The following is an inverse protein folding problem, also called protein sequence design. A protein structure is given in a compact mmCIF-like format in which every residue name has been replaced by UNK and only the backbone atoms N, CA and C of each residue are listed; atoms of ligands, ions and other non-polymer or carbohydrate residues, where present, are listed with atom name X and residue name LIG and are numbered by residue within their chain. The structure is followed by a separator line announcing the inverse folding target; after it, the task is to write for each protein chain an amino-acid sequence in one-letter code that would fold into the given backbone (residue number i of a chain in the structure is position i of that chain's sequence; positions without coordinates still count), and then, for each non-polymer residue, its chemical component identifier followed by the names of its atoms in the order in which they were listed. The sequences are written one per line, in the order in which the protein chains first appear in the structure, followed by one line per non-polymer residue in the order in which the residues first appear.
data_IF_440850315939
#
_entry.id   IF_440850315939
#
_cell.length_a   1.000
_cell.length_b   1.000
_cell.length_c   1.000
_cell.angle_alpha   90.00
_cell.angle_beta   90.00
_cell.angle_gamma   90.00
#
_symmetry.space_group_name_H-M   'P 1'
#
loop_
_entity.id
_entity.type
_entity.pdbx_description
1 polymer ?
#
# COMPACT_ATOMS: atom_id res chain seq x y z
N UNK A 1 12.73 -57.88 -38.06
CA UNK A 1 11.65 -58.65 -37.29
C UNK A 1 11.51 -58.56 -35.94
N UNK A 2 12.54 -58.74 -35.18
CA UNK A 2 12.40 -58.81 -33.75
C UNK A 2 12.04 -57.32 -32.85
N UNK A 3 12.09 -56.16 -33.54
CA UNK A 3 11.89 -54.76 -32.56
C UNK A 3 10.23 -54.65 -32.89
N UNK A 4 9.35 -55.16 -34.24
CA UNK A 4 8.03 -54.63 -34.37
C UNK A 4 7.24 -55.56 -33.57
N UNK A 5 7.47 -56.90 -33.13
CA UNK A 5 6.77 -57.69 -32.38
C UNK A 5 6.96 -57.92 -31.13
N UNK A 6 7.86 -56.76 -30.43
CA UNK A 6 8.05 -56.44 -29.29
C UNK A 6 6.95 -55.06 -28.83
N UNK A 7 7.17 -53.94 -29.82
CA UNK A 7 5.98 -52.43 -29.47
C UNK A 7 4.50 -53.66 -29.87
N UNK A 8 4.31 -54.49 -30.99
CA UNK A 8 3.24 -54.70 -30.55
C UNK A 8 2.41 -55.38 -29.22
N UNK A 9 3.81 -56.30 -28.64
CA UNK A 9 3.47 -56.67 -27.52
C UNK A 9 3.45 -56.35 -26.27
N UNK A 10 4.16 -54.75 -26.19
CA UNK A 10 3.82 -53.80 -25.09
C UNK A 10 2.47 -53.40 -25.20
N UNK A 11 2.22 -52.94 -26.32
CA UNK A 11 0.69 -52.34 -26.20
C UNK A 11 -0.49 -52.89 -26.53
N UNK A 12 -0.27 -54.49 -26.97
CA UNK A 12 -1.35 -54.93 -26.58
C UNK A 12 -1.85 -55.71 -24.73
N UNK A 13 -0.19 -55.35 -24.13
CA UNK A 13 -0.52 -55.51 -22.76
C UNK A 13 -1.07 -54.49 -22.00
N UNK A 14 -0.99 -52.96 -22.83
CA UNK A 14 -1.19 -51.81 -22.29
C UNK A 14 -2.70 -51.65 -22.51
N UNK A 15 -2.73 -52.42 -23.49
CA UNK A 15 -4.64 -52.42 -24.00
C UNK A 15 -5.76 -52.87 -22.60
N UNK A 16 -4.99 -54.35 -22.62
CA UNK A 16 -5.44 -55.13 -21.57
C UNK A 16 -5.32 -54.77 -20.00
N UNK A 17 -4.94 -53.99 -20.28
CA UNK A 17 -4.53 -53.45 -18.46
C UNK A 17 -5.51 -52.09 -18.20
N UNK A 18 -6.09 -51.30 -19.34
CA UNK A 18 -7.73 -50.21 -19.96
C UNK A 18 -8.37 -50.77 -19.85
N UNK A 19 -8.85 -52.59 -20.32
CA UNK A 19 -10.15 -53.02 -19.71
C UNK A 19 -10.10 -53.70 -18.69
N UNK A 20 -9.56 -53.89 -17.99
CA UNK A 20 -9.21 -54.62 -16.57
C UNK A 20 -9.88 -52.85 -15.94
N UNK A 21 -10.00 -51.77 -16.04
CA UNK A 21 -10.68 -50.46 -15.36
C UNK A 21 -11.61 -49.97 -16.09
N UNK A 22 -12.26 -50.54 -17.12
CA UNK A 22 -13.60 -50.06 -18.03
C UNK A 22 -14.82 -50.74 -17.59
N UNK A 23 -14.24 -51.99 -17.16
CA UNK A 23 -15.67 -52.96 -16.52
C UNK A 23 -15.69 -53.26 -15.24
N UNK A 24 -16.13 -52.33 -14.16
CA UNK A 24 -17.25 -53.26 -13.04
C UNK A 24 -18.31 -51.90 -12.79
N UNK A 25 -19.43 -51.83 -12.61
CA UNK A 25 -19.81 -50.38 -11.88
C UNK A 25 -20.32 -48.90 -12.82
N UNK A 26 -20.91 -49.85 -14.21
CA UNK A 26 -21.46 -48.50 -15.02
C UNK A 26 -22.89 -48.68 -14.29
N UNK A 27 -23.25 -48.58 -13.43
CA UNK A 27 -24.76 -48.50 -12.84
C UNK A 27 -24.38 -47.38 -11.72
N UNK A 28 -24.99 -46.57 -11.76
CA UNK A 28 -25.62 -45.31 -10.41
C UNK A 28 -24.02 -44.50 -10.17
N UNK A 29 -23.62 -44.16 -11.34
CA UNK A 29 -23.20 -42.35 -10.86
C UNK A 29 -24.20 -41.68 -11.29
N UNK A 30 -24.89 -41.35 -10.18
CA UNK A 30 -25.90 -39.92 -9.87
C UNK A 30 -25.30 -39.18 -10.45
N UNK A 31 -25.19 -38.52 -11.81
CA UNK A 31 -24.92 -37.16 -12.33
C UNK A 31 -25.54 -36.51 -11.73
N UNK A 32 -25.32 -35.99 -10.75
CA UNK A 32 -25.26 -34.95 -9.85
C UNK A 32 -25.09 -33.46 -11.03
N UNK A 33 -26.14 -33.21 -11.74
CA UNK A 33 -26.75 -32.47 -12.47
C UNK A 33 -26.25 -31.23 -11.40
N UNK A 34 -25.10 -30.59 -11.29
CA UNK A 34 -24.35 -29.41 -10.71
C UNK A 34 -25.74 -28.54 -11.39
N UNK A 35 -26.80 -27.96 -10.51
CA UNK A 35 -27.40 -26.99 -10.93
C UNK A 35 -26.44 -25.79 -11.64
N UNK A 36 -26.75 -25.58 -13.13
CA UNK A 36 -26.17 -24.54 -13.62
C UNK A 36 -26.76 -23.45 -12.45
N UNK A 37 -25.80 -22.67 -11.81
CA UNK A 37 -25.94 -21.94 -10.95
C UNK A 37 -26.59 -20.61 -11.72
N UNK A 38 -27.94 -20.43 -11.23
CA UNK A 38 -29.09 -19.59 -12.14
C UNK A 38 -28.30 -18.58 -12.06
N UNK A 39 -27.49 -17.57 -13.02
CA UNK A 39 -27.00 -16.39 -13.54
C UNK A 39 -28.29 -15.58 -13.22
N UNK A 40 -28.67 -15.78 -12.03
CA UNK A 40 -30.15 -14.42 -11.84
C UNK A 40 -29.16 -13.31 -12.98
N UNK A 41 -29.87 -12.79 -13.66
CA UNK A 41 -29.62 -11.32 -14.06
C UNK A 41 -29.85 -10.60 -13.34
N UNK A 42 -28.84 -9.88 -13.28
CA UNK A 42 -28.40 -8.47 -11.99
C UNK A 42 -29.29 -7.88 -11.61
N UNK A 43 -30.32 -7.83 -10.80
CA UNK A 43 -31.54 -7.32 -10.54
C UNK A 43 -31.19 -5.83 -11.09
N UNK A 44 -32.27 -4.94 -11.63
CA UNK A 44 -32.17 -3.62 -12.25
C UNK A 44 -32.27 -2.94 -10.82
N UNK A 45 -31.25 -2.66 -10.14
CA UNK A 45 -31.08 -1.62 -9.19
C UNK A 45 -30.94 -0.22 -10.02
N UNK A 46 -31.77 0.61 -9.70
CA UNK A 46 -31.70 2.06 -9.94
C UNK A 46 -30.20 2.80 -9.53
N UNK A 47 -29.53 3.12 -10.15
CA UNK A 47 -28.49 4.25 -9.41
C UNK A 47 -28.63 4.50 -8.10
N UNK A 48 -29.65 5.02 -7.40
CA UNK A 48 -29.66 5.99 -6.13
C UNK A 48 -30.01 4.49 -5.07
N UNK A 49 -30.67 3.49 -6.02
CA UNK A 49 -30.69 2.51 -4.51
C UNK A 49 -29.30 1.50 -4.67
N UNK A 50 -28.67 1.54 -5.62
CA UNK A 50 -27.36 1.23 -5.83
C UNK A 50 -26.59 2.11 -4.92
N UNK A 51 -26.23 3.50 -4.99
CA UNK A 51 -25.49 4.25 -3.98
C UNK A 51 -26.08 3.47 -2.25
N UNK A 52 -27.16 3.68 -2.14
CA UNK A 52 -27.60 3.65 -0.85
C UNK A 52 -26.93 2.39 -0.13
N UNK A 53 -27.22 1.03 -0.90
CA UNK A 53 -26.66 0.29 -0.85
C UNK A 53 -25.06 0.06 -0.75
N UNK A 54 -24.50 0.51 -1.21
CA UNK A 54 -23.25 0.80 -1.09
C UNK A 54 -22.70 1.43 0.08
N UNK A 55 -22.99 2.40 0.05
CA UNK A 55 -23.07 3.31 1.41
C UNK A 55 -23.14 2.65 2.63
N UNK A 56 -23.90 1.33 2.62
CA UNK A 56 -24.58 0.49 4.01
C UNK A 56 -23.09 -0.56 4.09
N UNK A 57 -22.45 -0.60 2.83
CA UNK A 57 -21.61 -1.92 2.82
C UNK A 57 -20.12 -1.01 2.94
N UNK A 58 -19.81 0.20 2.90
CA UNK A 58 -19.04 1.14 3.23
C UNK A 58 -18.27 0.83 4.68
N UNK A 59 -19.48 0.40 5.05
CA UNK A 59 -19.45 0.52 6.91
C UNK A 59 -19.11 -0.85 7.28
N UNK A 60 -19.08 -1.51 6.38
CA UNK A 60 -18.49 -3.07 6.74
C UNK A 60 -17.05 -3.38 6.29
N UNK A 61 -15.78 -3.77 7.02
CA UNK A 61 -14.76 -3.86 6.82
C UNK A 61 -14.37 -5.43 5.61
N UNK A 62 -15.07 -6.11 5.85
CA UNK A 62 -15.41 -7.34 5.26
C UNK A 62 -15.98 -7.27 3.42
N UNK A 63 -16.65 -6.35 3.45
CA UNK A 63 -17.29 -5.78 1.96
C UNK A 63 -16.78 -4.56 1.47
N UNK A 64 -16.04 -3.93 2.45
CA UNK A 64 -15.08 -2.39 2.21
C UNK A 64 -14.81 -2.68 0.70
N UNK A 65 -13.46 -3.13 0.45
CA UNK A 65 -13.21 -3.35 -0.49
C UNK A 65 -13.84 -3.70 -1.96
N UNK A 66 -14.85 -4.47 -1.79
CA UNK A 66 -15.52 -4.76 -3.25
C UNK A 66 -16.61 -3.19 -2.81
N UNK A 67 -17.36 -2.82 -2.39
CA UNK A 67 -17.85 -1.54 -2.10
C UNK A 67 -17.14 -0.71 -2.62
N UNK A 68 -15.70 -0.31 -2.67
CA UNK A 68 -15.31 1.19 -3.20
C UNK A 68 -15.18 0.94 -4.82
N UNK A 69 -14.50 -0.12 -5.26
CA UNK A 69 -14.60 -0.60 -6.37
C UNK A 69 -16.30 -0.37 -7.14
N UNK A 70 -17.50 -0.90 -6.61
CA UNK A 70 -18.31 -0.61 -7.42
C UNK A 70 -18.86 0.76 -6.94
N UNK A 71 -18.38 1.77 -6.13
CA UNK A 71 -18.56 3.12 -5.79
C UNK A 71 -17.74 4.06 -6.96
N UNK A 72 -16.59 3.75 -7.22
CA UNK A 72 -16.10 4.14 -8.17
C UNK A 72 -16.23 4.10 -9.38
N UNK A 73 -16.75 2.74 -9.83
CA UNK A 73 -17.50 2.30 -10.93
C UNK A 73 -18.71 3.40 -11.47
N UNK A 74 -19.85 3.39 -10.36
CA UNK A 74 -20.70 4.07 -10.08
C UNK A 74 -20.26 5.11 -10.71
N UNK A 75 -19.97 5.94 -10.00
CA UNK A 75 -19.34 7.54 -9.83
C UNK A 75 -18.95 7.86 -11.17
N UNK A 76 -17.58 7.07 -11.56
CA UNK A 76 -17.55 7.40 -12.82
C UNK A 76 -18.49 7.01 -14.20
N UNK A 77 -19.84 6.44 -14.18
CA UNK A 77 -20.32 6.01 -15.47
C UNK A 77 -21.86 7.01 -15.27
N UNK A 78 -21.97 7.57 -13.59
CA UNK A 78 -23.37 7.99 -13.70
C UNK A 78 -23.58 8.80 -12.73
N UNK A 79 -21.90 9.66 -12.37
CA UNK A 79 -21.90 10.79 -11.52
C UNK A 79 -22.91 12.39 -11.88
N UNK A 80 -23.28 12.09 -13.22
CA UNK A 80 -24.21 13.19 -13.41
C UNK A 80 -25.78 12.85 -13.11
N UNK A 81 -26.00 11.34 -12.86
CA UNK A 81 -27.07 11.45 -12.08
C UNK A 81 -27.37 11.21 -10.82
N UNK A 82 -26.07 11.97 -9.91
CA UNK A 82 -26.44 11.88 -8.06
C UNK A 82 -25.83 13.63 -7.98
N UNK A 83 -26.71 14.24 -7.23
CA UNK A 83 -26.26 15.17 -6.01
C UNK A 83 -24.58 15.52 -6.03
N UNK A 84 -23.69 16.20 -5.40
CA UNK A 84 -23.17 16.25 -5.03
C UNK A 84 -22.86 16.01 -3.61
N UNK A 85 -23.82 16.15 -2.68
CA UNK A 85 -24.68 15.75 -1.40
C UNK A 85 -24.41 14.75 -1.25
N UNK A 86 -25.23 13.88 -1.93
CA UNK A 86 -24.73 12.11 -2.06
C UNK A 86 -23.57 11.96 -2.49
N UNK A 87 -22.67 12.08 -3.56
CA UNK A 87 -21.26 11.77 -3.18
C UNK A 87 -20.17 12.33 -2.00
N UNK A 88 -20.74 13.26 -1.46
CA UNK A 88 -19.71 13.82 -0.42
C UNK A 88 -20.47 13.16 0.86
N UNK A 89 -21.36 12.82 1.03
CA UNK A 89 -21.85 11.69 2.42
C UNK A 89 -21.48 9.98 1.63
N UNK A 90 -21.22 9.80 0.60
CA UNK A 90 -20.10 8.37 0.31
C UNK A 90 -18.61 8.60 0.83
N UNK A 91 -18.23 10.11 0.54
CA UNK A 91 -16.87 10.22 1.16
C UNK A 91 -16.53 10.12 2.19
N UNK A 92 -17.35 10.82 3.00
CA UNK A 92 -17.97 11.19 4.24
C UNK A 92 -17.85 9.37 5.50
N UNK A 93 -18.85 8.75 4.36
CA UNK A 93 -18.96 7.16 4.91
C UNK A 93 -17.04 6.59 4.83
N UNK A 94 -16.43 6.73 3.43
CA UNK A 94 -15.38 6.24 3.42
C UNK A 94 -14.26 6.82 4.53
N UNK A 95 -14.44 8.07 4.69
CA UNK A 95 -13.10 8.56 5.64
C UNK A 95 -13.90 8.18 7.39
N UNK A 96 -15.14 7.76 7.37
CA UNK A 96 -15.32 7.75 9.30
C UNK A 96 -15.18 6.12 9.16
N UNK A 97 -15.11 5.19 8.28
CA UNK A 97 -15.07 3.78 8.17
C UNK A 97 -13.51 3.13 8.78
N UNK A 98 -12.84 4.37 8.71
CA UNK A 98 -11.43 3.99 9.17
C UNK A 98 -10.32 3.09 8.35
N UNK A 99 -11.06 2.07 7.65
CA UNK A 99 -10.53 1.48 6.33
C UNK A 99 -9.88 1.77 5.43
N UNK A 100 -9.66 3.37 5.29
CA UNK A 100 -9.06 4.22 4.57
C UNK A 100 -7.30 3.73 4.46
N UNK A 101 -6.99 3.21 5.27
CA UNK A 101 -5.87 2.57 5.79
C UNK A 101 -5.48 1.01 6.04
N UNK A 102 -6.43 0.38 5.60
CA UNK A 102 -6.02 -1.02 5.06
C UNK A 102 -6.45 -1.40 3.26
N UNK A 103 -6.24 -2.25 2.90
CA UNK A 103 -5.27 -1.96 2.21
C UNK A 103 -5.41 -1.17 0.91
N UNK A 104 -4.70 -0.49 0.18
CA UNK A 104 -4.99 0.58 -1.02
C UNK A 104 -5.89 0.45 -1.52
N UNK A 105 -7.02 0.96 -2.20
CA UNK A 105 -7.51 1.20 -3.03
C UNK A 105 -7.13 2.23 -3.89
N UNK A 106 -6.75 1.87 -4.81
CA UNK A 106 -6.44 3.05 -5.87
C UNK A 106 -7.83 3.99 -6.00
N UNK A 107 -8.90 3.35 -6.13
CA UNK A 107 -10.41 3.84 -6.00
C UNK A 107 -10.94 4.73 -5.00
N UNK A 108 -10.31 4.77 -4.06
CA UNK A 108 -10.26 5.77 -3.13
C UNK A 108 -9.91 7.18 -3.50
N UNK A 109 -8.63 6.87 -3.97
CA UNK A 109 -7.66 8.15 -4.05
C UNK A 109 -8.57 8.34 -5.64
N UNK A 110 -8.62 7.39 -6.78
CA UNK A 110 -9.56 7.73 -7.77
C UNK A 110 -10.58 8.75 -7.99
N UNK A 111 -11.43 8.06 -6.70
CA UNK A 111 -12.60 9.13 -6.05
C UNK A 111 -12.47 10.04 -5.56
N UNK A 112 -12.07 10.40 -4.78
CA UNK A 112 -11.80 11.73 -4.31
C UNK A 112 -10.92 12.87 -5.64
N UNK A 113 -10.32 12.16 -6.35
CA UNK A 113 -9.69 12.69 -7.35
C UNK A 113 -10.54 13.00 -8.65
N UNK A 114 -11.90 12.22 -8.87
CA UNK A 114 -12.84 12.10 -9.91
C UNK A 114 -13.96 13.82 -9.49
N UNK A 115 -13.83 13.63 -8.21
CA UNK A 115 -14.58 14.32 -7.07
C UNK A 115 -14.20 15.61 -7.26
N UNK A 116 -13.13 16.29 -6.82
CA UNK A 116 -12.23 17.53 -7.44
C UNK A 116 -12.28 17.99 -8.79
N UNK A 117 -12.06 16.98 -9.67
CA UNK A 117 -11.71 17.45 -11.13
C UNK A 117 -13.17 17.37 -11.59
N UNK A 118 -13.85 17.25 -10.97
CA UNK A 118 -15.35 16.99 -12.15
C UNK A 118 -16.31 18.00 -11.15
N UNK A 119 -16.46 18.85 -9.65
CA UNK A 119 -17.25 18.77 -8.86
C UNK A 119 -16.59 20.02 -7.80
N UNK A 120 -15.04 20.62 -7.72
CA UNK A 120 -14.62 21.32 -7.16
C UNK A 120 -15.49 22.80 -6.67
N UNK A 121 -15.72 23.08 -7.85
CA UNK A 121 -16.52 24.37 -7.65
C UNK A 121 -18.09 24.24 -7.16
N UNK A 122 -18.74 23.09 -6.98
CA UNK A 122 -19.62 22.66 -6.81
C UNK A 122 -19.72 22.27 -5.26
N UNK A 123 -18.57 22.00 -4.86
CA UNK A 123 -18.26 21.36 -3.30
C UNK A 123 -18.71 22.84 -2.31
N UNK A 124 -19.96 22.51 -1.10
CA UNK A 124 -20.34 23.61 -0.08
C UNK A 124 -19.57 24.02 0.07
N UNK A 125 -19.20 25.60 0.84
CA UNK A 125 -18.09 26.14 1.12
C UNK A 125 -17.66 25.69 2.84
N UNK A 126 -19.09 25.27 3.32
CA UNK A 126 -18.64 24.70 4.53
C UNK A 126 -17.58 23.44 5.01
N UNK A 127 -17.61 22.55 3.42
CA UNK A 127 -17.63 21.41 3.19
C UNK A 127 -16.35 20.99 2.58
N UNK A 128 -15.78 22.09 1.88
CA UNK A 128 -14.46 22.48 0.85
C UNK A 128 -13.26 22.05 2.13
N UNK A 129 -13.11 22.66 3.27
CA UNK A 129 -12.19 22.52 4.19
C UNK A 129 -11.96 20.86 4.32
N UNK A 130 -13.04 20.08 5.10
CA UNK A 130 -13.29 18.89 5.20
C UNK A 130 -12.86 17.86 4.00
N UNK A 131 -13.50 18.44 2.78
CA UNK A 131 -13.01 17.87 1.82
C UNK A 131 -11.63 17.70 0.99
N UNK A 132 -10.57 18.52 1.46
CA UNK A 132 -9.11 18.82 1.56
C UNK A 132 -8.44 18.24 2.16
N UNK A 133 -8.85 18.08 3.74
CA UNK A 133 -8.48 17.06 4.49
C UNK A 133 -8.42 15.30 3.54
N UNK A 134 -9.40 15.36 3.53
CA UNK A 134 -9.87 13.68 3.16
C UNK A 134 -9.52 13.41 2.13
N UNK A 135 -9.14 14.37 1.03
CA UNK A 135 -7.99 14.31 -0.13
C UNK A 135 -6.67 14.38 0.31
N UNK A 136 -6.22 15.29 1.24
CA UNK A 136 -4.75 14.74 1.12
C UNK A 136 -4.33 13.38 2.57
N UNK A 137 -5.22 12.99 2.90
CA UNK A 137 -5.75 11.44 3.53
C UNK A 137 -5.38 10.78 2.61
N UNK A 138 -6.00 10.87 1.48
CA UNK A 138 -6.38 9.35 0.19
C UNK A 138 -5.48 9.69 -0.26
N UNK A 139 -4.63 10.64 -0.73
CA UNK A 139 -3.25 10.78 -1.70
C UNK A 139 -2.36 10.42 -0.53
N UNK A 140 -2.25 10.92 0.69
CA UNK A 140 -0.95 10.51 1.52
C UNK A 140 -1.13 9.00 1.46
N UNK A 141 -1.89 7.93 1.88
CA UNK A 141 -2.42 6.79 1.88
C UNK A 141 -1.99 6.03 0.71
N UNK A 142 -2.36 6.39 -0.41
CA UNK A 142 -2.43 5.91 -1.78
C UNK A 142 -0.75 5.96 -2.50
N UNK A 143 -0.59 7.21 -2.01
CA UNK A 143 0.64 7.46 -2.93
C UNK A 143 1.75 6.81 -1.79
N UNK A 144 1.77 6.59 -0.58
CA UNK A 144 2.65 5.43 0.23
C UNK A 144 2.85 4.33 -0.39
N UNK A 145 1.88 3.73 -0.47
CA UNK A 145 1.42 1.93 -1.49
C UNK A 145 2.82 1.82 -2.97
N UNK A 146 3.02 3.08 -3.25
CA UNK A 146 3.94 2.70 -4.42
C UNK A 146 4.93 1.90 -4.05
N UNK A 147 5.45 1.21 -5.15
CA UNK A 147 6.81 0.65 -5.36
C UNK A 147 7.94 1.70 -5.80
N UNK A 148 7.29 2.66 -6.22
CA UNK A 148 8.16 3.81 -7.04
C UNK A 148 8.57 4.65 -5.49
N UNK A 149 10.10 4.38 -5.51
CA UNK A 149 11.06 5.41 -4.16
C UNK A 149 10.89 6.61 -4.64
N UNK A 150 10.44 7.81 -5.66
CA UNK A 150 10.54 8.89 -6.16
C UNK A 150 9.39 9.76 -5.71
N UNK A 151 8.02 8.05 -5.88
CA UNK A 151 6.61 8.89 -5.60
C UNK A 151 6.82 9.09 -4.40
N UNK A 152 7.09 8.25 -3.26
CA UNK A 152 7.02 7.78 -2.03
C UNK A 152 7.85 9.50 -1.18
N UNK A 153 8.67 9.25 -1.88
CA UNK A 153 9.65 10.77 -1.22
C UNK A 153 9.35 12.04 -1.70
N UNK A 154 8.57 11.83 -2.47
CA UNK A 154 7.72 13.42 -2.79
C UNK A 154 6.73 13.48 -1.91
N UNK A 155 5.93 12.30 -1.27
CA UNK A 155 5.16 12.06 -0.62
C UNK A 155 5.10 12.47 0.97
N UNK A 156 6.53 12.28 1.20
CA UNK A 156 7.14 12.09 2.88
C UNK A 156 7.34 13.88 2.52
N UNK A 157 8.08 14.78 1.27
CA UNK A 157 8.01 15.66 1.52
C UNK A 157 6.65 16.88 1.67
N UNK A 158 5.96 16.38 1.05
CA UNK A 158 4.35 17.00 1.11
C UNK A 158 4.54 16.48 2.48
N UNK A 159 4.08 15.26 3.05
CA UNK A 159 3.87 15.60 4.69
C UNK A 159 4.68 16.48 5.62
N UNK A 160 5.97 16.97 5.32
CA UNK A 160 7.06 17.56 6.00
C UNK A 160 6.08 19.06 6.11
N UNK A 161 6.05 19.20 4.67
CA UNK A 161 5.55 20.69 4.22
C UNK A 161 4.04 21.29 5.12
N UNK A 162 3.50 20.15 5.35
CA UNK A 162 2.02 20.05 6.05
C UNK A 162 2.01 20.00 7.32
N UNK A 163 3.11 19.30 7.93
CA UNK A 163 3.43 19.63 9.44
C UNK A 163 3.96 21.19 9.41
N UNK A 164 4.74 21.67 9.08
CA UNK A 164 4.82 22.82 8.80
C UNK A 164 3.81 23.69 9.14
N UNK A 165 2.98 23.36 8.76
CA UNK A 165 1.34 24.28 8.10
C UNK A 165 0.33 24.17 9.94
N UNK A 166 0.99 23.35 10.60
CA UNK A 166 0.24 22.61 11.54
C UNK A 166 -0.18 23.47 12.91
N UNK A 167 -1.05 23.83 13.61
CA UNK A 167 -1.36 24.64 14.59
C UNK A 167 -2.13 23.75 15.86
N UNK A 168 -2.13 24.27 16.81
CA UNK A 168 -2.79 23.50 18.34
C UNK A 168 -4.15 23.98 18.12
N UNK A 169 -4.62 25.10 17.55
CA UNK A 169 -5.84 25.44 16.86
C UNK A 169 -6.58 24.73 15.71
N UNK A 170 -5.59 24.08 14.92
CA UNK A 170 -5.98 23.15 13.66
C UNK A 170 -6.56 21.48 14.32
N UNK A 171 -7.12 21.60 15.14
CA UNK A 171 -7.19 20.41 15.96
C UNK A 171 -8.34 18.90 14.71
N UNK A 172 -8.77 19.34 13.98
CA UNK A 172 -9.09 18.04 12.75
C UNK A 172 -7.56 18.10 12.04
N UNK A 173 -6.77 19.00 11.48
CA UNK A 173 -5.73 18.91 10.56
C UNK A 173 -4.76 18.02 11.19
N UNK A 174 -4.39 18.22 12.74
CA UNK A 174 -3.97 17.29 13.63
C UNK A 174 -3.66 15.87 13.39
N UNK A 175 -5.27 15.56 13.74
CA UNK A 175 -6.03 14.55 13.79
C UNK A 175 -6.07 13.87 12.29
N UNK A 176 -5.85 14.03 11.08
CA UNK A 176 -5.92 14.01 9.96
C UNK A 176 -4.64 13.14 9.55
N UNK A 177 -3.45 14.49 10.06
CA UNK A 177 -2.06 14.55 9.28
C UNK A 177 -1.24 13.09 10.67
N UNK A 178 -1.91 12.83 11.75
CA UNK A 178 -1.44 11.86 12.53
C UNK A 178 -2.27 10.43 12.39
N UNK A 179 -3.52 10.12 11.48
CA UNK A 179 -3.80 9.32 10.45
C UNK A 179 -2.53 9.07 9.45
N UNK A 180 -2.74 9.86 8.77
CA UNK A 180 -1.45 9.73 7.70
C UNK A 180 -0.05 9.49 7.45
N UNK A 181 0.19 9.37 9.01
CA UNK A 181 1.50 9.03 9.58
C UNK A 181 1.12 7.70 10.42
N UNK A 182 0.35 6.95 10.80
CA UNK A 182 -0.24 5.90 11.30
C UNK A 182 -0.13 4.64 10.05
N UNK A 183 -0.34 5.46 8.58
CA UNK A 183 -0.13 4.70 7.79
C UNK A 183 0.88 4.81 6.96
N UNK A 184 2.08 5.52 7.19
CA UNK A 184 3.56 5.08 7.06
C UNK A 184 3.65 4.21 7.64
N UNK A 185 3.48 3.30 9.05
CA UNK A 185 4.27 2.51 9.65
C UNK A 185 4.20 1.10 8.75
N UNK A 186 3.66 0.45 8.45
CA UNK A 186 3.91 -0.75 7.29
C UNK A 186 5.34 -0.74 6.74
N UNK A 187 5.50 0.71 6.01
CA UNK A 187 6.65 0.77 5.13
C UNK A 187 8.09 0.80 6.42
N UNK A 188 7.50 1.24 7.38
CA UNK A 188 9.09 0.44 8.33
C UNK A 188 9.82 -0.60 8.01
N UNK A 189 9.34 -1.56 7.10
CA UNK A 189 9.70 -3.03 7.21
C UNK A 189 10.89 -2.99 5.96
N UNK A 190 10.44 -1.99 5.07
CA UNK A 190 10.89 -1.72 3.53
C UNK A 190 12.24 -0.90 3.76
N UNK A 191 13.52 -1.82 3.57
CA UNK A 191 15.10 -0.56 3.71
C UNK A 191 14.81 1.01 3.67
N UNK A 192 14.73 0.53 2.01
CA UNK A 192 14.71 2.08 1.62
C UNK A 192 14.23 3.31 1.98
N UNK A 193 12.97 2.95 2.91
CA UNK A 193 12.07 3.85 2.80
C UNK A 193 11.81 4.73 4.38
N UNK A 194 12.75 3.33 5.25
CA UNK A 194 13.20 3.31 6.98
C UNK A 194 13.72 4.98 7.44
N UNK A 195 14.48 5.42 6.30
CA UNK A 195 15.10 6.95 7.28
C UNK A 195 14.65 7.98 6.94
N UNK A 196 13.49 7.62 5.69
CA UNK A 196 12.71 8.85 5.20
C UNK A 196 11.56 8.82 6.68
N UNK A 197 11.00 7.87 6.73
CA UNK A 197 9.35 7.67 7.91
C UNK A 197 10.02 7.65 9.28
N UNK A 198 11.72 7.35 9.32
CA UNK A 198 12.55 7.66 11.08
C UNK A 198 12.44 9.45 11.21
N UNK A 199 13.03 10.27 10.27
CA UNK A 199 12.83 11.29 9.86
C UNK A 199 11.64 12.10 10.29
N UNK A 200 10.79 12.09 9.64
CA UNK A 200 9.13 12.40 9.54
C UNK A 200 8.94 12.20 10.78
N UNK A 201 9.16 11.40 11.49
CA UNK A 201 8.55 10.42 12.89
C UNK A 201 9.16 11.74 13.90
N UNK A 202 10.67 11.69 13.74
CA UNK A 202 11.47 13.20 14.99
C UNK A 202 10.85 14.05 14.43
N UNK A 203 10.96 14.43 13.19
CA UNK A 203 9.95 16.49 12.82
C UNK A 203 8.55 16.38 13.55
N UNK A 204 7.99 14.97 13.64
CA UNK A 204 6.49 15.41 14.16
C UNK A 204 6.70 15.32 15.65
N UNK A 205 7.70 14.54 15.91
CA UNK A 205 8.07 14.37 17.49
C UNK A 205 7.93 15.89 18.19
N UNK A 206 8.85 16.45 17.40
CA UNK A 206 9.38 17.40 17.84
C UNK A 206 8.42 19.11 17.82
N UNK A 207 7.41 18.43 17.60
CA UNK A 207 5.94 19.13 16.85
C UNK A 207 4.74 18.97 18.06
N UNK A 208 5.41 17.81 18.94
CA UNK A 208 4.48 16.88 19.61
C UNK A 208 3.15 17.12 20.06
N UNK A 209 3.03 18.89 20.84
CA UNK A 209 2.46 19.43 21.88
C UNK A 209 1.47 19.79 21.45
N UNK A 210 1.60 20.14 19.83
CA UNK A 210 0.01 20.11 18.82
C UNK A 210 -0.87 19.03 18.88
N UNK A 211 -0.60 17.49 19.35
CA UNK A 211 -1.51 16.30 19.18
C UNK A 211 -1.63 16.27 20.82
N UNK A 212 -3.23 15.53 20.89
CA UNK A 212 -3.58 15.14 22.02
C UNK A 212 -2.55 13.71 22.71
N UNK A 213 -2.96 13.93 24.25
CA UNK A 213 -1.65 13.25 25.07
C UNK A 213 -1.83 11.74 24.82
N UNK A 214 -3.11 11.17 23.97
CA UNK A 214 -3.02 9.66 23.66
C UNK A 214 -1.93 9.44 22.21
N UNK A 215 -2.25 10.70 21.35
CA UNK A 215 -1.28 10.72 20.27
C UNK A 215 0.25 10.67 20.36
N UNK A 216 0.33 11.89 21.61
CA UNK A 216 2.17 11.94 22.14
C UNK A 216 2.53 10.75 22.77
N UNK A 217 1.92 9.96 23.59
CA UNK A 217 2.44 8.42 23.84
C UNK A 217 2.60 7.34 22.18
N UNK A 218 1.54 7.74 21.80
CA UNK A 218 1.72 7.01 20.20
C UNK A 218 3.17 7.27 19.41
N UNK A 219 3.36 8.45 19.56
CA UNK A 219 4.42 8.90 18.89
C UNK A 219 6.00 8.78 19.59
N UNK A 220 5.78 8.84 21.05
CA UNK A 220 6.80 8.46 21.97
C UNK A 220 6.95 6.87 21.43
N UNK A 221 6.17 6.08 21.04
CA UNK A 221 6.12 4.58 20.76
C UNK A 221 6.56 4.32 19.47
N UNK A 222 6.43 5.15 18.50
CA UNK A 222 7.04 4.74 17.23
C UNK A 222 8.09 5.60 16.81
N UNK A 223 8.61 6.80 17.66
CA UNK A 223 10.05 6.84 17.69
C UNK A 223 11.07 6.19 18.68
N UNK A 224 10.84 5.51 19.81
CA UNK A 224 11.59 4.61 20.11
C UNK A 224 11.81 2.85 19.72
N UNK A 225 11.07 2.63 18.46
CA UNK A 225 11.78 1.99 17.36
C UNK A 225 12.79 2.62 16.87
N UNK A 226 14.07 2.46 17.17
CA UNK A 226 15.60 2.48 16.62
C UNK A 226 15.70 1.53 15.87
N UNK A 227 16.32 1.72 14.46
CA UNK A 227 16.96 0.71 13.66
C UNK A 227 18.35 0.41 14.66
N UNK A 228 18.66 -1.11 14.92
CA UNK A 228 19.49 -1.20 15.31
C UNK A 228 21.05 -0.75 14.70
N UNK A 229 20.62 0.09 13.88
CA UNK A 229 21.89 0.10 12.83
C UNK A 229 23.04 1.28 14.02
N UNK A 230 22.73 2.53 14.29
CA UNK A 230 23.22 3.24 15.18
C UNK A 230 24.42 2.79 16.10
N UNK A 231 24.17 1.46 17.30
CA UNK A 231 25.14 0.91 17.87
C UNK A 231 26.06 -0.12 16.95
N UNK A 232 25.81 -0.16 15.59
CA UNK A 232 26.56 -1.01 14.81
C UNK A 232 27.58 -0.21 14.02
N UNK A 233 26.86 1.09 13.75
CA UNK A 233 27.57 2.33 12.88
C UNK A 233 28.79 3.12 14.01
N UNK A 234 28.59 2.84 15.67
CA UNK A 234 29.36 3.40 16.28
C UNK A 234 30.31 1.77 17.01
N UNK A 235 30.10 1.16 16.59
CA UNK A 235 30.91 -0.59 16.34
C UNK A 235 32.02 -0.19 15.25
N UNK A 236 31.26 0.08 14.33
CA UNK A 236 32.21 0.09 12.92
C UNK A 236 33.21 1.23 12.98
N UNK A 237 33.02 2.50 13.39
CA UNK A 237 33.63 3.81 14.14
C UNK A 237 34.94 3.12 14.97
N UNK A 238 34.69 2.44 16.14
CA UNK A 238 35.64 1.85 17.50
C UNK A 238 36.41 0.85 16.48
N UNK A 239 36.07 0.03 15.55
CA UNK A 239 37.06 -1.28 15.01
C UNK A 239 38.04 -0.40 13.96
N UNK A 240 37.64 0.88 13.52
CA UNK A 240 38.60 1.50 12.77
C UNK A 240 39.55 2.83 13.15
N UNK A 241 39.31 3.00 14.52
CA UNK A 241 39.86 4.29 14.96
C UNK A 241 40.76 3.36 15.67
N UNK A 242 40.65 2.15 15.86
CA UNK A 242 41.73 1.35 16.63
C UNK A 242 43.13 1.33 15.97
N UNK A 243 44.31 1.92 16.29
CA UNK A 243 45.56 1.50 15.76
C UNK A 243 45.86 0.26 15.62
N UNK A 244 45.49 -0.04 14.16
CA UNK A 244 46.47 -1.37 14.23
C UNK A 244 47.98 -1.03 13.17
N UNK A 245 48.60 -1.69 14.14
CA UNK A 245 50.36 -1.63 13.61
C UNK A 245 50.23 -2.63 12.78
N UNK A 246 50.24 -2.01 11.35
CA UNK A 246 50.67 -3.00 10.31
C UNK A 246 52.11 -2.63 9.95
N UNK A 247 53.22 -3.66 10.63
CA UNK A 247 54.65 -4.18 9.66
C UNK A 247 54.13 -4.56 8.53
N UNK A 248 54.21 -3.46 7.33
CA UNK A 248 54.74 -3.57 6.34
C UNK A 248 55.79 -3.70 5.74
N UNK A 249 56.75 -4.90 4.88
CA UNK A 249 57.98 -4.31 5.04
C UNK A 249 58.43 -4.08 3.46
N UNK A 250 57.80 -3.15 3.09
CA UNK A 250 57.53 -3.05 1.82
C UNK A 250 57.04 -1.66 1.26
N UNK A 251 57.97 -0.62 0.95
CA UNK A 251 58.17 0.53 0.37
C UNK A 251 56.75 1.14 -0.37
N UNK A 252 55.91 1.70 0.57
CA UNK A 252 54.37 1.79 -0.39
C UNK A 252 53.59 3.06 0.77
N UNK A 253 53.69 4.36 0.75
CA UNK A 253 52.83 5.05 1.78
C UNK A 253 51.58 5.58 1.08
N UNK A 254 50.46 5.22 1.83
CA UNK A 254 49.34 5.00 1.31
C UNK A 254 48.55 6.57 2.46
N UNK A 255 48.96 7.62 1.97
CA UNK A 255 47.62 8.69 2.75
C UNK A 255 46.35 8.59 2.67
N UNK A 256 45.68 8.24 3.54
CA UNK A 256 43.83 8.11 3.33
C UNK A 256 43.41 9.31 4.34
N UNK A 257 42.87 10.82 3.28
CA UNK A 257 42.01 11.56 4.00
C UNK A 257 40.90 11.30 2.80
N UNK A 258 39.87 11.65 3.41
CA UNK A 258 38.68 10.69 2.34
C UNK A 258 38.27 11.56 1.48
N UNK A 259 37.32 10.94 0.66
CA UNK A 259 36.48 11.37 -0.71
C UNK A 259 37.84 11.74 -1.66
N UNK A 260 38.38 10.38 -2.52
CA UNK A 260 38.81 9.91 -3.53
C UNK A 260 39.89 8.77 -4.13
N UNK A 261 39.28 7.86 -5.04
CA UNK A 261 40.31 6.81 -5.02
C UNK A 261 40.10 6.74 -6.79
N UNK A 262 41.60 7.29 -7.21
CA UNK A 262 42.19 7.39 -8.39
C UNK A 262 42.90 6.51 -8.22
N UNK A 263 42.62 5.28 -9.00
CA UNK A 263 43.47 4.06 -9.21
C UNK A 263 44.80 4.67 -10.80
N UNK A 264 45.88 4.52 -10.21
CA UNK A 264 46.98 5.17 -11.33
C UNK A 264 47.25 4.02 -12.43
N UNK A 265 45.93 3.33 -13.21
CA UNK A 265 45.99 2.37 -14.49
C UNK A 265 45.20 2.60 -15.33
N UNK A 266 44.82 4.24 -15.09
CA UNK A 266 44.03 4.75 -16.96
C UNK A 266 44.93 5.80 -17.65
N UNK A 267 46.28 5.79 -17.32
CA UNK A 267 47.18 6.59 -18.04
C UNK A 267 48.09 5.56 -18.94
N UNK A 268 47.86 5.19 -19.95
CA UNK A 268 48.87 4.78 -20.65
C UNK A 268 48.14 5.71 -21.84
N UNK A 269 49.02 5.92 -22.86
CA UNK A 269 50.14 5.83 -23.16
C UNK A 269 50.62 4.49 -23.76
#
# INVERSE_FOLDING_TARGET
MKKLERENLKRTKAEREIDKYISKDATAIKIQVCEEKKIEKPAQITPDKALEKIKKHLRNEHTYKKSINLLSKLIRKHHTKFSIEEILDCLETIYESGFINNPPQDQTKEIFRFVFENYQESIPEEKKLTFERWMFLADTINTIHTDDSYVFHKNIKFMREKLEELSEESKDWNEIYYKALLGLEKFKKIEWSKTAIQKLIEDTYEKKNIFTEAQQETLLKLRAIEPKRAVESERIRDILDAPKEITDNRDEVIIVNGLDSWSLRQAGV
#
